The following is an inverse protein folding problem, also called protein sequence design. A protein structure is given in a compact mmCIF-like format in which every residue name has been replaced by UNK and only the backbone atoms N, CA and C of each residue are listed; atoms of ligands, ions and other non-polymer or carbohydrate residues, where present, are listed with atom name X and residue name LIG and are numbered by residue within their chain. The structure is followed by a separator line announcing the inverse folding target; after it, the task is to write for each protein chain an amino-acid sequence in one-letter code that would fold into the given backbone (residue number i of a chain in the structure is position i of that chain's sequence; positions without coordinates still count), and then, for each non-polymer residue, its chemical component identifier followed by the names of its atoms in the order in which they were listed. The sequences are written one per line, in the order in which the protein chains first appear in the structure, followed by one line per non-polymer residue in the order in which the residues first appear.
data_IF_145765530183
#
_entry.id   IF_145765530183
#
_cell.length_a   1.000
_cell.length_b   1.000
_cell.length_c   1.000
_cell.angle_alpha   90.00
_cell.angle_beta   90.00
_cell.angle_gamma   90.00
#
_symmetry.space_group_name_H-M   'P 1'
#
loop_
_entity.id
_entity.type
_entity.pdbx_description
1 polymer ?
#
# COMPACT_ATOMS: atom_id res chain seq x y z
N UNK A 1 19.98 -3.05 5.70
CA UNK A 1 18.91 -3.88 5.82
C UNK A 1 18.82 -4.47 4.40
N UNK A 2 17.83 -5.99 4.70
CA UNK A 2 18.13 -6.64 3.10
C UNK A 2 17.94 -5.70 1.66
N UNK A 3 16.58 -4.68 2.45
CA UNK A 3 15.84 -3.75 1.30
C UNK A 3 16.82 -2.86 0.73
N UNK A 4 17.84 -2.28 1.53
CA UNK A 4 18.69 -1.13 1.14
C UNK A 4 19.59 -2.16 -0.16
N UNK A 5 20.46 -2.89 0.27
CA UNK A 5 21.17 -3.87 0.11
C UNK A 5 20.61 -4.28 -1.53
N UNK A 6 19.75 -4.85 -1.60
CA UNK A 6 19.51 -4.62 -3.19
C UNK A 6 18.70 -3.79 -3.95
N UNK A 7 18.38 -2.19 -3.45
CA UNK A 7 18.44 -1.44 -3.83
C UNK A 7 19.72 -1.35 -4.71
N UNK A 8 20.75 -0.93 -3.55
CA UNK A 8 22.14 -0.98 -4.11
C UNK A 8 22.67 -1.60 -5.11
N UNK A 9 22.59 -3.06 -5.55
CA UNK A 9 22.49 -3.64 -6.16
C UNK A 9 21.78 -3.83 -7.24
N UNK A 10 20.40 -3.47 -7.50
CA UNK A 10 19.51 -2.74 -8.37
C UNK A 10 20.66 -1.37 -9.80
N UNK A 11 21.17 -2.30 -10.45
CA UNK A 11 22.19 -1.46 -11.18
C UNK A 11 21.56 -1.42 -12.61
N UNK A 12 21.37 -0.06 -13.58
CA UNK A 12 21.09 0.26 -14.60
C UNK A 12 21.89 0.64 -15.06
N UNK A 13 22.01 0.68 -16.82
CA UNK A 13 22.68 1.06 -17.64
C UNK A 13 23.80 1.78 -17.38
N UNK A 14 23.24 3.00 -16.99
CA UNK A 14 23.83 4.38 -16.85
C UNK A 14 24.70 4.21 -15.15
N UNK A 15 24.46 3.08 -14.47
CA UNK A 15 24.85 3.16 -12.97
C UNK A 15 23.44 3.77 -11.95
N UNK A 16 22.36 4.30 -12.60
CA UNK A 16 21.50 4.88 -11.82
C UNK A 16 20.52 3.32 -11.08
N UNK A 17 20.22 3.86 -10.03
CA UNK A 17 19.25 2.69 -9.33
C UNK A 17 18.07 2.33 -10.18
N UNK A 18 18.00 0.96 -10.42
CA UNK A 18 16.76 0.90 -10.94
C UNK A 18 15.51 0.98 -9.84
N UNK A 19 15.80 0.31 -8.92
CA UNK A 19 14.71 0.00 -7.53
C UNK A 19 14.70 0.99 -6.85
N UNK A 20 13.68 1.05 -5.97
CA UNK A 20 13.15 1.90 -5.31
C UNK A 20 12.30 1.30 -4.02
N UNK A 21 12.16 1.45 -2.65
CA UNK A 21 10.96 0.56 -1.78
C UNK A 21 10.51 1.69 -0.75
N UNK A 22 9.83 0.78 -0.11
CA UNK A 22 8.84 0.95 0.86
C UNK A 22 9.40 0.34 1.98
N UNK A 23 9.47 1.06 3.28
CA UNK A 23 10.04 0.59 4.46
C UNK A 23 8.70 0.47 5.21
N UNK A 24 8.95 -0.26 6.26
CA UNK A 24 8.22 -0.35 8.00
C UNK A 24 9.18 0.62 8.88
N UNK A 25 8.68 1.53 9.39
CA UNK A 25 9.29 2.35 10.41
C UNK A 25 9.21 1.62 11.97
N UNK A 26 10.16 2.36 12.77
CA UNK A 26 9.70 3.03 14.66
C UNK A 26 8.89 4.18 14.17
N UNK A 27 7.60 4.01 14.72
CA UNK A 27 6.89 5.84 14.94
C UNK A 27 7.94 6.95 15.36
N UNK A 28 8.63 6.49 16.02
CA UNK A 28 9.88 7.39 16.72
C UNK A 28 11.21 7.39 16.16
N UNK A 29 10.98 7.03 14.91
CA UNK A 29 12.40 7.46 14.07
C UNK A 29 12.56 8.65 13.46
N UNK A 30 13.76 9.50 14.02
CA UNK A 30 14.22 11.01 13.85
C UNK A 30 14.15 11.24 12.03
N UNK A 31 14.46 12.37 11.97
CA UNK A 31 14.39 13.05 10.74
C UNK A 31 16.05 12.78 10.14
N UNK A 32 17.01 12.64 10.54
CA UNK A 32 18.04 12.14 10.35
C UNK A 32 18.27 10.85 9.70
N UNK A 33 16.93 9.44 10.11
CA UNK A 33 17.13 8.72 9.61
C UNK A 33 15.86 8.22 8.42
N UNK A 34 15.42 9.25 8.67
CA UNK A 34 14.53 9.22 7.78
C UNK A 34 15.38 9.96 6.07
N UNK A 35 16.23 10.72 6.34
CA UNK A 35 16.92 11.20 5.63
C UNK A 35 17.84 9.90 4.68
N UNK A 36 18.67 9.40 5.85
CA UNK A 36 19.29 8.06 5.65
C UNK A 36 18.51 7.05 4.64
N UNK A 37 17.19 6.69 4.88
CA UNK A 37 16.32 6.01 4.48
C UNK A 37 16.44 6.48 2.57
N UNK A 38 15.78 7.67 3.16
CA UNK A 38 16.18 8.31 1.36
C UNK A 38 16.94 8.41 0.23
N UNK A 39 18.19 8.68 1.05
CA UNK A 39 19.59 8.16 0.42
C UNK A 39 19.50 6.78 -0.15
N UNK A 40 19.24 6.43 0.57
CA UNK A 40 19.54 4.89 0.71
C UNK A 40 17.83 4.28 -0.53
N UNK A 41 17.53 5.12 -0.83
CA UNK A 41 16.33 4.36 -2.29
C UNK A 41 14.99 4.43 -1.73
N UNK A 42 14.89 4.18 0.00
CA UNK A 42 13.13 4.66 0.39
C UNK A 42 12.59 5.79 -0.25
N UNK A 43 11.31 5.44 -0.51
CA UNK A 43 10.55 6.64 -1.33
C UNK A 43 9.03 6.56 -0.42
N UNK A 44 9.07 5.58 0.17
CA UNK A 44 7.46 5.28 1.01
C UNK A 44 7.95 4.76 2.31
N UNK A 45 6.77 4.95 3.18
CA UNK A 45 6.54 3.93 4.32
C UNK A 45 5.16 3.07 4.48
N UNK A 46 5.54 1.98 5.04
CA UNK A 46 3.73 0.96 5.03
C UNK A 46 3.40 1.17 6.53
N UNK A 47 2.09 1.56 6.48
CA UNK A 47 1.38 1.11 7.80
C UNK A 47 0.17 -0.25 7.70
N UNK A 48 0.65 -1.03 8.49
CA UNK A 48 -0.33 -2.25 8.44
C UNK A 48 -0.99 -2.08 9.47
N UNK A 49 -2.27 -2.26 9.19
CA UNK A 49 -3.53 -2.19 9.80
C UNK A 49 -4.62 -3.26 9.87
N UNK A 50 -4.13 -4.30 9.96
CA UNK A 50 -5.22 -5.04 9.95
C UNK A 50 -5.59 -5.50 10.76
N UNK A 51 -7.07 -5.97 11.20
CA UNK A 51 -8.02 -5.66 12.61
C UNK A 51 -7.26 -6.53 14.26
N UNK A 52 -6.25 -7.34 13.64
CA UNK A 52 -5.60 -8.19 14.92
C UNK A 52 -4.78 -7.76 15.64
N UNK A 53 -4.17 -6.16 14.80
CA UNK A 53 -3.37 -5.61 14.85
C UNK A 53 -3.91 -4.01 15.68
N UNK A 54 -5.07 -3.92 14.88
CA UNK A 54 -5.77 -2.78 14.84
C UNK A 54 -6.12 -1.48 16.21
N UNK A 55 -6.74 -2.90 17.26
CA UNK A 55 -6.84 -2.27 19.10
C UNK A 55 -5.14 -1.66 19.49
N UNK A 56 -4.20 -2.14 19.09
CA UNK A 56 -3.13 -1.62 19.33
C UNK A 56 -2.21 -0.89 18.37
N UNK A 57 -3.00 -0.29 17.54
CA UNK A 57 -2.05 0.61 16.80
C UNK A 57 -1.96 2.25 17.08
N UNK A 58 -0.49 2.30 17.37
CA UNK A 58 -0.82 4.16 17.72
C UNK A 58 -1.28 5.00 16.65
N UNK A 59 -2.61 5.15 16.19
CA UNK A 59 -2.41 5.84 14.68
C UNK A 59 -1.84 7.33 14.90
N UNK A 60 -2.11 7.94 16.49
CA UNK A 60 -1.28 9.36 16.72
C UNK A 60 0.37 9.34 16.07
N UNK A 61 1.01 8.26 16.96
CA UNK A 61 2.25 8.41 16.16
C UNK A 61 2.61 8.14 14.57
N UNK A 62 1.32 7.60 14.30
CA UNK A 62 1.62 7.26 12.36
C UNK A 62 1.39 8.34 12.33
N UNK A 63 0.48 9.82 12.46
CA UNK A 63 0.20 10.94 11.94
C UNK A 63 1.44 11.65 12.42
N UNK A 64 2.08 11.77 13.11
CA UNK A 64 3.04 12.31 13.59
C UNK A 64 4.27 11.86 12.87
N UNK A 65 5.07 10.58 12.78
CA UNK A 65 5.90 10.27 11.59
C UNK A 65 5.51 10.57 10.55
N UNK A 66 4.53 10.20 9.76
CA UNK A 66 3.81 11.24 8.39
C UNK A 66 3.88 12.30 8.00
N UNK A 67 3.68 13.01 9.09
CA UNK A 67 3.31 14.54 9.15
C UNK A 67 5.79 14.74 8.69
N UNK A 68 6.12 14.12 9.25
CA UNK A 68 7.86 14.10 8.97
C UNK A 68 8.35 13.72 7.63
N UNK A 69 7.84 13.42 6.99
CA UNK A 69 8.23 12.63 5.79
C UNK A 69 9.38 13.37 4.93
N UNK A 70 10.04 12.88 4.21
CA UNK A 70 10.55 13.29 3.01
C UNK A 70 9.99 13.70 1.95
N UNK A 71 10.23 15.33 1.06
CA UNK A 71 9.23 15.62 0.52
C UNK A 71 9.25 14.79 -0.65
N UNK A 72 7.93 14.46 -0.94
CA UNK A 72 7.31 13.75 -2.20
C UNK A 72 7.47 12.52 -1.76
N UNK A 73 7.62 11.73 -0.34
CA UNK A 73 7.32 10.86 -0.05
C UNK A 73 5.67 10.22 0.26
N UNK A 74 5.30 9.12 -0.18
CA UNK A 74 3.36 8.92 -0.03
C UNK A 74 4.13 7.67 1.57
N UNK A 75 2.52 7.46 2.42
CA UNK A 75 2.00 6.21 3.23
C UNK A 75 1.77 5.08 1.93
N UNK A 76 1.96 4.01 1.93
CA UNK A 76 1.54 2.56 1.89
C UNK A 76 0.53 2.31 3.08
N UNK A 77 -0.99 2.12 2.65
CA UNK A 77 -1.49 1.55 3.67
C UNK A 77 -2.06 0.72 3.52
N UNK A 78 -2.17 -0.77 3.87
CA UNK A 78 -3.22 -1.78 4.14
C UNK A 78 -3.82 -1.95 5.37
N UNK A 79 -5.43 -2.62 4.90
CA UNK A 79 -6.29 -2.80 5.73
C UNK A 79 -7.39 -3.78 5.07
N UNK A 80 -8.51 -3.70 5.96
CA UNK A 80 -9.43 -4.82 5.32
C UNK A 80 -10.46 -3.98 5.17
N UNK A 81 -11.65 -4.44 4.03
CA UNK A 81 -12.88 -3.84 3.74
C UNK A 81 -13.77 -3.87 4.63
N UNK A 82 -13.89 -4.59 5.87
CA UNK A 82 -14.81 -3.96 6.76
C UNK A 82 -14.57 -3.36 7.81
N UNK A 83 -12.91 -2.60 7.71
CA UNK A 83 -12.67 -1.49 8.99
C UNK A 83 -12.40 0.08 8.12
N UNK A 84 -12.95 -0.21 6.98
CA UNK A 84 -12.94 0.89 6.00
C UNK A 84 -13.41 2.64 6.47
N UNK A 85 -14.64 2.26 6.73
CA UNK A 85 -14.74 3.46 7.33
C UNK A 85 -14.51 3.62 8.84
N UNK A 86 -14.47 3.05 9.86
CA UNK A 86 -12.75 3.04 10.98
C UNK A 86 -11.93 3.87 10.52
N UNK A 87 -11.20 3.82 10.16
CA UNK A 87 -10.14 3.70 9.69
C UNK A 87 -10.15 5.25 8.21
N UNK A 88 -11.13 5.70 8.25
CA UNK A 88 -11.39 7.19 7.08
C UNK A 88 -11.05 8.32 8.04
N UNK A 89 -11.47 8.69 8.91
CA UNK A 89 -10.61 10.01 10.38
C UNK A 89 -9.40 9.73 10.03
N UNK A 90 -8.78 8.82 9.87
CA UNK A 90 -7.44 8.75 10.31
C UNK A 90 -6.28 8.86 9.00
N UNK A 91 -6.65 8.57 7.85
CA UNK A 91 -6.38 8.49 6.63
C UNK A 91 -6.39 9.34 5.85
N UNK A 92 -7.94 10.24 6.22
CA UNK A 92 -8.34 11.84 5.80
C UNK A 92 -7.15 12.87 6.98
N UNK A 93 -6.54 12.04 8.16
CA UNK A 93 -5.35 13.49 8.46
C UNK A 93 -3.86 13.28 8.09
N UNK A 94 -3.96 12.06 7.30
CA UNK A 94 -2.50 11.88 6.96
C UNK A 94 -2.38 12.94 5.91
N UNK A 95 -1.56 13.70 6.18
CA UNK A 95 -1.33 15.12 5.07
C UNK A 95 -0.51 14.82 3.61
N UNK A 96 0.03 14.03 3.51
CA UNK A 96 0.75 13.25 2.53
C UNK A 96 0.43 12.63 1.31
N UNK A 97 0.35 11.97 0.36
CA UNK A 97 -0.38 11.26 -0.80
C UNK A 97 -0.15 9.58 -0.44
N UNK A 98 -1.98 8.64 -0.87
CA UNK A 98 -2.33 7.80 0.02
C UNK A 98 -2.05 6.83 -1.28
N UNK A 99 -1.08 5.55 -0.62
CA UNK A 99 -1.32 3.83 -1.62
C UNK A 99 -1.30 2.99 -0.81
N UNK A 100 -3.10 2.94 -1.39
CA UNK A 100 -3.86 1.40 -0.77
C UNK A 100 -3.32 0.56 -1.44
N UNK A 101 -2.56 -0.55 -0.59
CA UNK A 101 -2.37 -1.96 -0.90
C UNK A 101 -4.01 -2.94 -1.51
N UNK A 102 -3.47 -3.62 -2.50
CA UNK A 102 -4.34 -4.73 -3.03
C UNK A 102 -6.13 -3.97 -2.61
N UNK A 103 -6.27 -3.22 -3.01
CA UNK A 103 -7.94 -2.16 -2.84
C UNK A 103 -8.01 -2.33 -1.41
N UNK A 104 -7.08 -2.29 -0.53
CA UNK A 104 -8.19 -2.31 0.90
C UNK A 104 -8.62 -4.03 0.66
N UNK A 105 -8.35 -4.91 0.18
CA UNK A 105 -8.83 -6.45 0.40
C UNK A 105 -10.36 -6.65 0.29
N UNK A 106 -10.93 -5.80 -1.10
CA UNK A 106 -12.46 -6.16 -1.23
C UNK A 106 -13.27 -7.47 -1.52
N UNK A 107 -14.31 -8.26 -1.21
CA UNK A 107 -14.96 -9.50 -1.85
C UNK A 107 -15.08 -9.17 -2.94
N UNK A 108 -14.22 -9.59 -4.09
CA UNK A 108 -14.64 -9.36 -5.25
C UNK A 108 -15.71 -9.88 -6.08
N UNK A 109 -16.21 -11.50 -5.24
CA UNK A 109 -17.22 -12.00 -5.84
C UNK A 109 -18.44 -11.27 -5.79
N UNK A 110 -18.71 -10.28 -4.99
CA UNK A 110 -19.40 -8.94 -4.99
C UNK A 110 -19.12 -8.63 -6.25
N UNK A 111 -18.98 -8.22 -7.02
CA UNK A 111 -18.68 -7.86 -8.62
C UNK A 111 -18.61 -6.28 -8.46
N UNK A 112 -18.26 -5.68 -9.90
CA UNK A 112 -17.66 -4.22 -9.86
C UNK A 112 -18.26 -3.26 -9.03
N UNK A 113 -19.81 -3.58 -8.65
CA UNK A 113 -20.80 -2.60 -8.10
C UNK A 113 -21.01 -3.52 -6.74
N UNK A 114 -20.64 -4.60 -6.19
CA UNK A 114 -20.55 -4.93 -4.32
C UNK A 114 -20.19 -3.86 -3.64
N UNK A 115 -21.02 -3.87 -2.34
CA UNK A 115 -20.83 -3.14 -1.47
C UNK A 115 -18.82 -2.08 -1.35
N UNK A 116 -18.12 -4.04 -0.98
CA UNK A 116 -16.66 -3.46 -0.97
C UNK A 116 -15.64 -2.33 -1.85
N UNK A 117 -16.90 -2.78 -3.10
CA UNK A 117 -15.81 -1.57 -4.49
C UNK A 117 -16.84 -0.41 -4.51
N UNK A 118 -17.87 -0.05 -3.93
CA UNK A 118 -18.30 0.79 -3.98
C UNK A 118 -17.97 1.94 -2.57
N UNK A 119 -18.09 1.05 -2.02
CA UNK A 119 -17.28 1.90 -0.31
C UNK A 119 -16.06 2.34 -0.62
N UNK A 120 -15.08 1.45 -1.24
CA UNK A 120 -13.54 1.96 -1.69
C UNK A 120 -14.03 2.60 -2.83
N UNK A 121 -14.64 3.23 -4.12
CA UNK A 121 -14.52 4.12 -5.23
C UNK A 121 -15.02 5.39 -3.95
N UNK A 122 -16.12 5.36 -3.34
CA UNK A 122 -16.15 6.82 -2.53
C UNK A 122 -15.37 6.91 -1.69
N UNK A 123 -14.03 6.05 -1.05
CA UNK A 123 -12.78 6.82 -0.42
C UNK A 123 -12.03 7.34 -1.52
N UNK A 124 -11.81 6.42 -2.69
CA UNK A 124 -11.06 7.47 -3.71
C UNK A 124 -11.34 8.69 -4.44
N UNK A 125 -12.82 8.42 -4.15
CA UNK A 125 -13.33 10.07 -4.40
C UNK A 125 -13.18 10.98 -3.48
N UNK A 126 -13.00 10.71 -2.15
CA UNK A 126 -12.86 11.82 -0.87
C UNK A 126 -11.62 12.81 -1.37
N UNK A 127 -10.44 12.31 -1.90
CA UNK A 127 -9.50 12.69 -2.12
C UNK A 127 -8.37 12.60 -3.40
N UNK A 128 -8.10 13.40 -4.45
CA UNK A 128 -7.62 13.10 -5.53
C UNK A 128 -5.77 12.57 -5.49
N UNK A 129 -5.52 12.94 -4.56
CA UNK A 129 -3.91 12.08 -3.84
C UNK A 129 -3.97 10.65 -3.55
N UNK A 130 -5.13 9.75 -3.39
CA UNK A 130 -5.56 8.34 -2.86
C UNK A 130 -5.34 7.56 -4.40
N UNK A 131 -4.00 6.87 -4.39
CA UNK A 131 -3.96 6.08 -5.28
C UNK A 131 -4.02 4.63 -4.51
N UNK A 132 -4.18 3.48 -5.44
CA UNK A 132 -4.32 2.25 -4.97
C UNK A 132 -3.60 1.24 -5.81
N UNK A 133 -3.27 0.17 -5.80
CA UNK A 133 -3.23 -1.37 -6.22
C UNK A 133 -3.53 -2.14 -6.86
N UNK A 134 -4.13 -2.26 -7.66
CA UNK A 134 -5.02 -3.38 -8.19
C UNK A 134 -4.02 -4.85 -8.36
N UNK A 135 -3.87 -5.36 -7.37
CA UNK A 135 -2.55 -6.33 -7.10
C UNK A 135 -3.41 -7.42 -6.41
N UNK A 136 -2.89 -8.17 -6.50
CA UNK A 136 -3.43 -9.77 -5.42
C UNK A 136 -4.89 -10.33 -5.51
N UNK A 137 -4.73 -10.95 -6.93
CA UNK A 137 -5.72 -11.90 -7.60
C UNK A 137 -5.45 -12.75 -6.25
N UNK A 138 -4.68 -13.79 -6.06
CA UNK A 138 -4.08 -14.92 -5.39
C UNK A 138 -4.89 -14.80 -4.03
N UNK A 139 -5.03 -13.45 -4.08
CA UNK A 139 -5.57 -13.47 -2.18
C UNK A 139 -7.06 -12.86 -1.90
N UNK A 140 -7.46 -12.21 -3.41
CA UNK A 140 -8.90 -11.44 -3.11
C UNK A 140 -9.89 -12.41 -3.81
N UNK A 141 -9.54 -13.50 -4.35
CA UNK A 141 -10.19 -14.15 -5.44
C UNK A 141 -10.14 -15.98 -5.50
N UNK A 142 -9.23 -15.82 -4.97
CA UNK A 142 -8.75 -17.53 -3.95
C UNK A 142 -9.90 -17.80 -3.32
N UNK A 143 -10.60 -18.81 -3.80
CA UNK A 143 -11.99 -19.67 -3.29
C UNK A 143 -10.90 -20.68 -2.02
N UNK A 144 -11.19 -20.43 -1.06
CA UNK A 144 -10.65 -21.29 0.37
C UNK A 144 -10.88 -22.45 0.41
N UNK A 145 -11.56 -23.01 -0.16
CA UNK A 145 -11.86 -24.50 0.27
C UNK A 145 -11.68 -25.43 -1.26
N UNK A 146 -11.55 -25.11 -2.14
CA UNK A 146 -11.03 -25.94 -3.67
C UNK A 146 -10.32 -25.58 -4.39
N UNK A 147 -9.55 -24.18 -4.54
CA UNK A 147 -8.88 -24.22 -5.05
C UNK A 147 -8.63 -23.67 -6.59
N UNK A 148 -10.03 -23.06 -6.80
CA UNK A 148 -10.01 -22.87 -8.53
C UNK A 148 -9.48 -21.27 -8.29
N UNK A 149 -7.23 -21.94 -8.54
CA UNK A 149 -6.50 -21.05 -8.99
C UNK A 149 -7.01 -20.66 -10.27
N UNK A 150 -6.93 -19.29 -11.47
CA UNK A 150 -6.94 -19.46 -12.77
C UNK A 150 -8.39 -19.30 -13.01
N UNK A 151 -9.31 -18.78 -13.77
CA UNK A 151 -8.42 -17.35 -14.42
C UNK A 151 -8.60 -16.25 -13.38
N UNK A 152 -9.10 -16.18 -12.26
CA UNK A 152 -9.15 -14.67 -11.27
C UNK A 152 -10.16 -13.67 -12.43
N UNK A 153 -11.58 -14.52 -12.48
CA UNK A 153 -12.35 -13.83 -13.09
C UNK A 153 -13.13 -12.92 -12.45
N UNK A 154 -13.45 -13.11 -10.83
CA UNK A 154 -13.85 -12.19 -10.13
C UNK A 154 -13.17 -11.19 -10.06
N UNK A 155 -11.70 -11.18 -9.85
CA UNK A 155 -10.95 -9.66 -9.48
C UNK A 155 -10.45 -8.80 -10.71
N UNK A 156 -10.45 -9.90 -12.04
CA UNK A 156 -11.09 -8.89 -13.23
C UNK A 156 -12.06 -8.17 -13.24
N UNK A 157 -13.43 -8.72 -12.97
CA UNK A 157 -14.30 -8.33 -13.65
C UNK A 157 -14.84 -7.59 -12.34
N UNK A 158 -14.41 -7.22 -10.98
CA UNK A 158 -14.51 -6.15 -10.18
C UNK A 158 -13.26 -4.91 -10.93
N UNK A 159 -12.44 -5.13 -11.19
CA UNK A 159 -11.67 -4.51 -11.66
C UNK A 159 -12.18 -3.27 -12.84
N UNK A 160 -12.14 -4.27 -13.98
CA UNK A 160 -13.06 -4.19 -15.25
C UNK A 160 -14.21 -3.68 -15.08
N UNK A 161 -15.36 -3.14 -14.10
CA UNK A 161 -16.58 -2.90 -14.54
C UNK A 161 -17.03 -1.22 -15.12
N UNK A 162 -18.02 -0.90 -14.89
CA UNK A 162 -18.61 0.59 -15.77
C UNK A 162 -18.14 1.71 -15.06
N UNK A 163 -17.54 1.83 -14.33
CA UNK A 163 -16.93 2.88 -13.38
C UNK A 163 -15.62 3.43 -13.33
N UNK A 164 -15.04 2.75 -14.46
CA UNK A 164 -13.57 2.51 -14.41
C UNK A 164 -12.72 3.82 -14.91
N UNK A 165 -12.99 4.73 -15.24
CA UNK A 165 -11.98 5.92 -15.82
C UNK A 165 -12.00 6.77 -14.39
N UNK A 166 -12.44 6.68 -13.62
CA UNK A 166 -11.68 7.24 -12.08
C UNK A 166 -10.67 6.60 -11.35
N UNK A 167 -11.00 5.00 -11.95
CA UNK A 167 -10.37 3.97 -11.24
C UNK A 167 -9.13 3.65 -12.16
N UNK A 168 -8.70 4.51 -13.21
CA UNK A 168 -7.65 4.39 -13.90
C UNK A 168 -6.87 5.30 -13.72
N UNK A 169 -7.06 6.28 -13.41
CA UNK A 169 -6.53 7.57 -12.79
C UNK A 169 -5.78 7.92 -11.84
N UNK A 170 -6.43 7.10 -10.97
CA UNK A 170 -5.32 6.64 -9.50
C UNK A 170 -5.04 5.51 -9.60
N UNK A 171 -5.34 4.44 -10.35
CA UNK A 171 -4.30 3.22 -10.19
C UNK A 171 -3.11 3.75 -10.86
N UNK A 172 -2.15 2.81 -10.06
CA UNK A 172 -0.48 3.00 -10.53
C UNK A 172 -0.19 1.87 -11.37
N UNK A 173 -0.08 2.83 -12.36
CA UNK A 173 0.31 1.57 -13.46
C UNK A 173 1.80 1.68 -13.05
N UNK A 174 2.15 0.55 -12.83
CA UNK A 174 3.98 0.24 -12.39
C UNK A 174 4.75 0.41 -13.46
N UNK A 175 5.10 1.72 -13.77
CA UNK A 175 6.15 1.70 -15.44
C UNK A 175 7.39 2.06 -14.14
N UNK A 176 7.65 1.97 -13.53
CA UNK A 176 8.62 2.19 -12.79
C UNK A 176 9.52 0.67 -12.12
N UNK A 177 10.73 0.73 -12.29
CA UNK A 177 10.78 -1.02 -11.48
C UNK A 177 11.04 -0.48 -10.30
N UNK A 178 9.45 -1.06 -9.44
CA UNK A 178 9.66 -1.28 -7.67
C UNK A 178 9.77 -2.95 -7.30
N UNK A 179 11.37 -3.24 -6.85
CA UNK A 179 11.53 -4.26 -6.42
C UNK A 179 10.67 -4.42 -5.40
N UNK A 180 9.70 -5.26 -5.37
CA UNK A 180 8.59 -5.68 -4.17
C UNK A 180 8.95 -6.35 -3.22
N UNK A 181 10.15 -5.93 -2.08
CA UNK A 181 10.40 -6.73 -1.42
C UNK A 181 10.29 -6.39 0.15
N UNK A 182 9.17 -6.66 0.37
CA UNK A 182 9.16 -6.41 2.13
C UNK A 182 9.71 -7.47 2.77
N UNK A 183 10.86 -7.23 3.07
CA UNK A 183 11.84 -7.88 4.49
C UNK A 183 11.38 -7.39 5.47
N UNK A 184 10.72 -7.47 6.34
CA UNK A 184 10.28 -7.36 7.77
C UNK A 184 11.72 -7.47 8.36
N UNK A 185 12.06 -6.75 8.61
CA UNK A 185 13.51 -6.99 10.10
C UNK A 185 12.52 -7.34 11.09
N UNK A 186 13.41 -8.73 11.21
CA UNK A 186 12.96 -9.66 12.58
C UNK A 186 13.57 -9.02 13.68
N UNK A 187 13.11 -8.81 15.08
CA UNK A 187 13.66 -8.64 16.07
C UNK A 187 14.79 -9.49 16.61
N UNK A 188 16.33 -8.96 16.41
CA UNK A 188 17.25 -9.49 17.00
C UNK A 188 17.60 -10.20 18.43
N UNK A 189 16.76 -11.35 18.55
CA UNK A 189 16.77 -11.59 20.00
C UNK A 189 18.83 -11.31 20.11
N UNK A 190 18.66 -10.72 21.47
CA UNK A 190 19.78 -10.80 22.19
C UNK A 190 20.79 -12.22 22.27
#
# INVERSE_FOLDING_TARGET
SATLDAIAKSNGPDGEKWARAVAVVDPAISEAELAALHDGGIRRIRFNLLKRLVDDVPKDKFLEVAAHLPKGWHVVIYFEADILEELRPFMDAIRVSLVIDHMGRPDVRQGPDGADMKAFRAFLNSREDIQFKATCPDRLDAIKDSGAGDPWDAFATAIGGSGTEQTFRNGVSDQTPIAASSVAAEPRCA
#
